data_IF_829150020626
#
_entry.id   IF_829150020626
#
_cell.length_a   1.000
_cell.length_b   1.000
_cell.length_c   1.000
_cell.angle_alpha   90.00
_cell.angle_beta   90.00
_cell.angle_gamma   90.00
#
_symmetry.space_group_name_H-M   'P 1'
#
loop_
_entity.id
_entity.type
_entity.pdbx_description
1 polymer ?
#
# COMPACT_ATOMS: atom_id res chain seq x y z
N UNK A 1 -62.45 23.29 16.60
CA UNK A 1 -61.73 23.72 15.26
C UNK A 1 -60.58 23.64 15.32
N UNK A 2 -60.02 23.11 14.34
CA UNK A 2 -58.18 22.62 14.64
C UNK A 2 -56.81 23.67 14.34
N UNK A 3 -56.11 23.79 15.37
CA UNK A 3 -55.05 24.61 14.87
C UNK A 3 -53.55 24.25 14.27
N UNK A 4 -54.19 22.99 13.95
CA UNK A 4 -52.90 22.15 12.98
C UNK A 4 -52.84 22.66 11.14
N UNK A 5 -53.94 23.22 10.83
CA UNK A 5 -53.86 23.35 9.36
C UNK A 5 -52.84 24.89 8.86
N UNK A 6 -52.50 25.25 9.79
CA UNK A 6 -51.32 26.72 9.30
C UNK A 6 -49.74 26.44 9.28
N UNK A 7 -49.38 25.50 9.32
CA UNK A 7 -48.06 25.35 9.88
C UNK A 7 -47.72 24.76 8.47
N UNK A 8 -48.43 23.53 7.69
CA UNK A 8 -48.06 23.15 6.69
C UNK A 8 -47.93 23.67 5.32
N UNK A 9 -48.18 24.84 4.71
CA UNK A 9 -48.14 25.64 3.87
C UNK A 9 -46.94 26.51 3.88
N UNK A 10 -45.52 26.46 4.80
CA UNK A 10 -44.82 27.56 4.33
C UNK A 10 -43.42 26.60 4.48
N UNK A 11 -43.86 25.48 5.00
CA UNK A 11 -42.14 24.31 4.92
C UNK A 11 -42.14 23.65 3.21
N UNK A 12 -43.42 23.48 2.59
CA UNK A 12 -43.47 23.49 1.01
C UNK A 12 -42.91 24.17 0.02
N UNK A 13 -42.73 25.69 0.23
CA UNK A 13 -42.17 26.63 -0.63
C UNK A 13 -40.69 26.67 -0.42
N UNK A 14 -40.03 26.32 0.37
CA UNK A 14 -38.48 26.58 1.01
C UNK A 14 -37.82 25.67 0.73
N UNK A 15 -38.64 24.84 -0.19
CA UNK A 15 -38.08 23.12 -1.14
C UNK A 15 -37.88 23.41 -2.32
N UNK A 16 -38.57 25.11 -2.98
CA UNK A 16 -39.19 25.09 -4.50
C UNK A 16 -37.73 25.62 -5.54
N UNK A 17 -37.02 26.95 -3.96
CA UNK A 17 -36.27 28.15 -4.32
C UNK A 17 -33.94 27.44 -4.13
N UNK A 18 -34.09 25.68 -3.59
CA UNK A 18 -32.98 25.23 -4.08
C UNK A 18 -32.93 25.11 -5.02
N UNK A 19 -33.28 25.06 -6.09
CA UNK A 19 -32.80 24.48 -7.72
C UNK A 19 -31.28 25.31 -7.42
N UNK A 20 -30.56 24.85 -6.77
CA UNK A 20 -29.37 25.16 -6.74
C UNK A 20 -28.85 24.44 -8.78
N UNK A 21 -28.56 25.98 -9.10
CA UNK A 21 -27.02 25.83 -10.29
C UNK A 21 -26.39 25.28 -9.90
N UNK A 22 -26.37 23.56 -9.02
CA UNK A 22 -25.20 22.49 -9.20
C UNK A 22 -24.90 22.13 -10.72
N UNK A 23 -24.28 22.54 -11.50
CA UNK A 23 -23.97 21.78 -12.35
C UNK A 23 -23.03 20.60 -11.91
N UNK A 24 -23.87 19.90 -11.70
CA UNK A 24 -23.10 18.44 -11.42
C UNK A 24 -21.91 18.12 -12.14
N UNK A 25 -20.47 18.63 -12.18
CA UNK A 25 -19.68 18.28 -12.48
C UNK A 25 -19.80 16.94 -12.64
N UNK A 26 -20.12 16.03 -13.97
CA UNK A 26 -20.00 14.39 -14.03
C UNK A 26 -18.68 13.73 -13.03
N UNK A 27 -19.21 13.50 -12.46
CA UNK A 27 -18.12 12.60 -11.42
C UNK A 27 -17.34 11.52 -12.31
N UNK A 28 -15.35 11.93 -12.19
CA UNK A 28 -14.99 10.99 -12.98
C UNK A 28 -15.06 9.76 -12.89
N UNK A 29 -15.63 9.55 -13.88
CA UNK A 29 -15.89 7.33 -13.99
C UNK A 29 -14.69 6.85 -13.42
N UNK A 30 -14.90 6.28 -12.43
CA UNK A 30 -13.63 4.92 -12.38
C UNK A 30 -13.73 4.28 -13.00
N UNK A 31 -12.15 4.32 -13.74
CA UNK A 31 -11.64 3.20 -14.60
C UNK A 31 -10.91 2.14 -13.87
N UNK A 32 -11.73 0.72 -13.60
CA UNK A 32 -10.50 -0.32 -13.47
C UNK A 32 -9.63 -1.11 -13.89
N UNK A 33 -8.57 -1.55 -13.84
CA UNK A 33 -7.52 -2.11 -14.91
C UNK A 33 -7.95 -3.38 -15.10
N UNK A 34 -8.21 -3.68 -16.18
CA UNK A 34 -9.24 -4.77 -16.52
C UNK A 34 -8.12 -6.28 -16.89
N UNK A 35 -6.87 -5.91 -16.67
CA UNK A 35 -6.09 -6.91 -16.91
C UNK A 35 -5.89 -7.58 -15.60
N UNK A 36 -5.62 -6.48 -14.49
CA UNK A 36 -6.18 -7.37 -13.05
C UNK A 36 -7.46 -8.05 -12.65
N UNK A 37 -8.57 -7.37 -13.24
CA UNK A 37 -9.88 -7.47 -12.78
C UNK A 37 -10.25 -8.97 -13.30
N UNK A 38 -9.62 -9.49 -14.64
CA UNK A 38 -9.90 -10.20 -15.66
C UNK A 38 -9.26 -11.54 -14.67
N UNK A 39 -8.01 -11.34 -14.79
CA UNK A 39 -6.98 -12.42 -13.71
C UNK A 39 -7.60 -13.22 -12.13
N UNK A 40 -8.13 -11.63 -11.90
CA UNK A 40 -8.99 -12.11 -10.39
C UNK A 40 -10.12 -12.57 -10.68
N UNK A 41 -10.97 -13.09 -11.51
CA UNK A 41 -11.96 -13.19 -11.83
C UNK A 41 -12.94 -12.33 -11.13
N UNK A 42 -12.83 -11.03 -10.93
CA UNK A 42 -13.44 -10.27 -10.94
C UNK A 42 -14.66 -9.42 -11.55
N UNK A 43 -15.50 -8.75 -11.19
CA UNK A 43 -16.15 -7.47 -11.99
C UNK A 43 -16.36 -5.94 -11.45
N UNK A 44 -16.29 -5.28 -11.94
CA UNK A 44 -16.48 -3.65 -11.36
C UNK A 44 -17.55 -3.94 -10.70
N UNK A 45 -18.25 -4.61 -10.99
CA UNK A 45 -19.91 -4.75 -9.90
C UNK A 45 -19.19 -5.32 -8.62
N UNK A 46 -18.41 -6.14 -8.57
CA UNK A 46 -18.22 -6.57 -7.28
C UNK A 46 -17.13 -5.43 -6.11
N UNK A 47 -16.53 -5.13 -7.42
CA UNK A 47 -15.58 -3.78 -6.39
C UNK A 47 -16.97 -3.07 -5.43
N UNK A 48 -17.59 -2.38 -6.33
CA UNK A 48 -18.39 -1.34 -5.82
C UNK A 48 -19.33 -2.13 -4.67
N UNK A 49 -19.51 -3.46 -4.92
CA UNK A 49 -20.68 -3.76 -3.91
C UNK A 49 -19.85 -3.88 -2.80
N UNK A 50 -18.73 -4.43 -2.70
CA UNK A 50 -17.38 -4.84 -1.47
C UNK A 50 -17.02 -3.89 -0.78
N UNK A 51 -16.78 -2.17 -1.37
CA UNK A 51 -16.41 -1.07 -0.94
C UNK A 51 -16.66 -0.84 0.59
N UNK A 52 -18.21 -1.09 1.10
CA UNK A 52 -18.61 -0.72 1.95
C UNK A 52 -17.57 -1.47 3.69
N UNK A 53 -17.34 -2.87 2.93
CA UNK A 53 -16.86 -3.76 3.90
C UNK A 53 -15.51 -3.06 4.45
N UNK A 54 -15.20 -2.20 3.43
CA UNK A 54 -13.76 -1.50 3.93
C UNK A 54 -13.69 -0.03 4.67
N UNK A 55 -14.77 0.34 4.57
CA UNK A 55 -15.09 1.66 5.20
C UNK A 55 -14.66 2.09 6.37
N UNK A 56 -14.85 0.66 7.07
CA UNK A 56 -14.41 0.66 8.68
C UNK A 56 -12.82 0.17 9.25
N UNK A 57 -12.30 -0.69 7.91
CA UNK A 57 -11.14 -1.02 8.02
C UNK A 57 -10.05 -0.24 8.75
N UNK A 58 -9.02 -0.69 9.73
CA UNK A 58 -8.15 0.52 10.42
C UNK A 58 -7.27 1.16 9.47
N UNK A 59 -6.90 0.27 8.51
CA UNK A 59 -6.40 0.41 7.30
C UNK A 59 -6.92 2.00 6.64
N UNK A 60 -7.74 1.75 6.59
CA UNK A 60 -8.79 2.84 5.61
C UNK A 60 -8.81 3.93 6.84
N UNK A 61 -9.14 4.01 7.68
CA UNK A 61 -9.54 4.89 8.92
C UNK A 61 -8.25 5.69 8.88
N UNK A 62 -6.96 5.28 9.14
CA UNK A 62 -5.91 6.17 9.08
C UNK A 62 -5.48 6.84 7.85
N UNK A 63 -5.26 5.69 6.75
CA UNK A 63 -5.49 6.83 5.54
C UNK A 63 -6.01 7.84 5.10
N UNK A 64 -7.44 7.81 5.46
CA UNK A 64 -8.40 8.91 5.48
C UNK A 64 -8.02 9.77 6.82
N UNK A 65 -7.34 9.33 7.34
CA UNK A 65 -6.82 10.34 8.90
C UNK A 65 -5.52 10.81 7.99
N UNK A 66 -4.70 10.44 7.38
CA UNK A 66 -3.72 11.25 6.75
C UNK A 66 -4.21 12.01 5.63
N UNK A 67 -5.06 11.60 4.56
CA UNK A 67 -5.71 12.14 3.86
C UNK A 67 -6.39 13.66 4.35
N UNK A 68 -6.96 13.69 5.46
CA UNK A 68 -7.78 15.07 6.42
C UNK A 68 -6.29 15.92 6.54
N UNK A 69 -5.53 14.78 6.89
CA UNK A 69 -3.82 15.96 8.15
C UNK A 69 -3.26 16.80 6.62
N UNK A 70 -3.04 16.38 5.30
CA UNK A 70 -2.39 16.46 4.30
C UNK A 70 -3.02 16.98 3.59
N UNK A 71 -4.48 17.12 3.50
CA UNK A 71 -5.32 18.04 2.39
C UNK A 71 -6.57 18.38 3.44
N UNK A 72 -6.65 19.36 4.37
CA UNK A 72 -7.35 19.36 5.04
C UNK A 72 -8.51 20.47 4.73
N UNK A 73 -8.91 20.82 4.08
CA UNK A 73 -9.64 22.01 3.02
C UNK A 73 -9.86 20.67 1.76
N UNK A 74 -9.79 19.24 1.85
CA UNK A 74 -10.61 18.56 0.56
C UNK A 74 -11.96 18.75 0.14
N UNK A 75 -12.06 19.18 -0.87
CA UNK A 75 -13.82 19.24 -1.81
C UNK A 75 -14.21 17.48 -1.48
N UNK A 76 -15.46 18.14 -0.43
CA UNK A 76 -16.12 16.76 -0.37
C UNK A 76 -16.25 15.69 -1.09
N UNK A 77 -16.88 15.93 -2.54
CA UNK A 77 -16.73 15.03 -3.59
C UNK A 77 -15.29 14.49 -3.97
N UNK A 78 -14.43 15.04 -4.28
CA UNK A 78 -13.26 14.65 -4.16
C UNK A 78 -12.45 13.59 -3.15
N UNK A 79 -13.36 13.84 -1.70
CA UNK A 79 -12.56 12.98 -0.61
C UNK A 79 -13.63 11.76 -0.69
N UNK A 80 -15.04 11.80 -1.13
CA UNK A 80 -15.53 10.64 -1.21
C UNK A 80 -14.99 9.89 -2.36
N UNK A 81 -14.45 10.06 -3.30
CA UNK A 81 -13.95 9.43 -4.29
C UNK A 81 -12.45 9.03 -4.10
N UNK A 82 -11.48 9.78 -3.21
CA UNK A 82 -10.48 9.18 -2.76
C UNK A 82 -10.49 8.03 -1.93
N UNK A 83 -11.53 8.22 -0.73
CA UNK A 83 -12.36 7.09 -0.23
C UNK A 83 -13.13 6.12 -0.57
N UNK A 84 -13.80 6.02 -2.21
CA UNK A 84 -13.94 4.95 -2.66
C UNK A 84 -12.57 4.23 -3.47
N UNK A 85 -11.82 4.83 -4.25
CA UNK A 85 -10.39 4.38 -5.00
C UNK A 85 -9.71 3.58 -3.74
N UNK A 86 -9.67 4.61 -2.21
CA UNK A 86 -9.15 3.97 -1.40
C UNK A 86 -10.02 2.05 -0.69
N UNK A 87 -11.07 1.99 -0.31
CA UNK A 87 -11.56 0.91 -0.11
C UNK A 87 -11.92 -0.25 -1.67
N UNK A 88 -11.80 0.07 -2.65
CA UNK A 88 -11.44 -0.36 -4.26
C UNK A 88 -10.13 -1.22 -4.16
N UNK A 89 -9.40 -0.47 -3.47
CA UNK A 89 -7.80 -0.97 -3.76
C UNK A 89 -7.69 -1.62 -2.62
N UNK A 90 -8.10 -1.75 -1.31
CA UNK A 90 -8.27 -2.68 -0.35
C UNK A 90 -8.97 -3.95 -0.81
N UNK A 91 -9.83 -3.59 -1.23
CA UNK A 91 -10.74 -4.93 -2.10
C UNK A 91 -9.68 -5.74 -3.16
N UNK A 92 -9.40 -5.10 -3.79
CA UNK A 92 -8.63 -6.05 -4.64
C UNK A 92 -7.48 -6.69 -4.66
N UNK A 93 -6.95 -5.79 -3.61
CA UNK A 93 -5.32 -6.29 -3.03
C UNK A 93 -6.32 -7.53 -2.08
N UNK A 94 -6.92 -7.83 -1.34
CA UNK A 94 -7.61 -8.82 -0.19
C UNK A 94 -7.59 -10.07 -1.69
N UNK A 95 -8.16 -9.45 -2.75
CA UNK A 95 -8.35 -10.79 -3.93
C UNK A 95 -6.70 -11.62 -4.42
N UNK A 96 -6.18 -10.70 -4.22
CA UNK A 96 -4.66 -10.69 -5.38
C UNK A 96 -3.73 -11.93 -3.99
N UNK A 97 -4.19 -11.24 -3.04
CA UNK A 97 -3.56 -12.31 -1.87
C UNK A 97 -4.12 -13.38 -1.14
N UNK A 98 -5.63 -14.03 -1.64
CA UNK A 98 -6.67 -14.93 -1.52
C UNK A 98 -5.98 -15.54 -2.85
N UNK A 99 -5.72 -15.14 -3.80
CA UNK A 99 -5.19 -15.83 -5.10
C UNK A 99 -3.78 -16.53 -5.28
N UNK A 100 -2.93 -15.65 -4.19
CA UNK A 100 -1.18 -16.26 -3.49
C UNK A 100 -1.29 -17.13 -2.83
N UNK A 101 -2.38 -17.18 -2.12
CA UNK A 101 -2.54 -17.98 -0.40
C UNK A 101 -3.03 -19.12 -0.95
N UNK A 102 -4.07 -19.33 -1.61
CA UNK A 102 -4.59 -20.58 -2.50
C UNK A 102 -3.78 -21.04 -3.30
N UNK A 103 -2.98 -20.79 -4.18
CA UNK A 103 -1.82 -21.28 -5.19
C UNK A 103 -2.26 -20.78 -6.03
N UNK A 104 -3.58 -20.50 -6.55
CA UNK A 104 -3.88 -19.86 -7.53
C UNK A 104 -2.90 -19.21 -8.96
N UNK A 105 -2.68 -18.32 -8.30
CA UNK A 105 -1.40 -17.53 -8.80
C UNK A 105 0.18 -17.61 -8.01
N UNK A 106 1.04 -17.54 -8.67
CA UNK A 106 2.45 -17.71 -8.69
C UNK A 106 3.25 -16.40 -8.08
N UNK A 107 3.89 -16.84 -7.34
CA UNK A 107 4.99 -15.44 -6.59
C UNK A 107 5.25 -14.05 -7.74
N UNK A 108 5.71 -14.78 -9.24
CA UNK A 108 5.85 -13.47 -10.11
C UNK A 108 4.52 -12.53 -10.93
N UNK A 109 3.34 -13.33 -10.61
CA UNK A 109 1.87 -13.03 -11.31
C UNK A 109 1.56 -12.31 -9.87
N UNK A 110 1.48 -12.78 -8.43
CA UNK A 110 1.30 -11.90 -6.81
C UNK A 110 1.91 -10.58 -7.25
N UNK A 111 3.46 -10.67 -7.75
CA UNK A 111 4.60 -9.02 -7.74
C UNK A 111 3.87 -8.14 -8.92
N UNK A 112 3.61 -8.98 -9.56
CA UNK A 112 3.04 -8.07 -11.64
C UNK A 112 2.09 -7.56 -10.87
N UNK A 113 0.58 -8.33 -10.34
CA UNK A 113 -0.55 -7.66 -10.18
C UNK A 113 -0.81 -6.64 -9.15
N UNK A 114 0.26 -6.97 -7.83
CA UNK A 114 0.18 -5.87 -7.34
C UNK A 114 1.18 -4.55 -7.64
N UNK A 115 2.25 -4.43 -8.67
CA UNK A 115 2.36 -3.69 -8.94
C UNK A 115 1.76 -2.89 -10.01
N UNK A 116 0.66 -3.37 -11.07
CA UNK A 116 -0.61 -2.90 -11.68
C UNK A 116 -1.21 -1.99 -10.73
N UNK A 117 -1.86 -2.89 -9.45
CA UNK A 117 -2.63 -2.22 -8.81
C UNK A 117 -2.31 -1.18 -8.06
N UNK A 118 -0.98 -0.66 -7.51
CA UNK A 118 -0.63 0.16 -7.24
C UNK A 118 -0.64 1.66 -8.17
N UNK A 119 0.02 1.07 -9.25
CA UNK A 119 0.29 2.08 -10.45
C UNK A 119 -1.40 2.69 -10.69
N UNK A 120 -2.40 1.83 -10.93
CA UNK A 120 -3.91 2.40 -11.45
C UNK A 120 -3.99 3.04 -9.64
N UNK A 121 -3.47 2.73 -9.00
CA UNK A 121 -4.30 3.40 -7.63
C UNK A 121 -3.63 5.09 -7.65
N UNK A 122 -2.09 5.19 -7.99
CA UNK A 122 -1.57 6.36 -8.11
C UNK A 122 -2.44 6.82 -9.01
N UNK A 123 -2.38 6.86 -10.80
CA UNK A 123 -3.00 7.42 -11.74
C UNK A 123 -4.33 7.66 -11.27
N UNK A 124 -5.03 7.07 -11.06
CA UNK A 124 -6.29 7.14 -10.49
C UNK A 124 -6.59 8.61 -9.34
N UNK A 125 -5.80 8.43 -8.55
CA UNK A 125 -5.74 9.87 -7.73
C UNK A 125 -5.08 11.34 -8.23
N UNK A 126 -4.23 10.69 -9.54
CA UNK A 126 -3.76 12.48 -10.19
C UNK A 126 -5.27 12.66 -11.47
N UNK A 127 -5.70 11.82 -11.56
CA UNK A 127 -7.07 12.26 -11.85
C UNK A 127 -8.48 13.03 -11.36
N UNK A 128 -8.07 12.67 -9.81
CA UNK A 128 -9.31 13.54 -8.87
C UNK A 128 -8.42 14.67 -8.34
N UNK A 129 -7.35 14.37 -7.90
CA UNK A 129 -6.52 15.51 -7.40
C UNK A 129 -6.02 16.51 -8.28
N UNK A 130 -6.02 17.71 -7.60
CA UNK A 130 -4.89 18.64 -8.48
C UNK A 130 -3.48 18.12 -8.01
N UNK A 131 -2.94 18.78 -9.09
CA UNK A 131 -1.46 18.72 -8.36
C UNK A 131 -0.47 18.99 -7.42
N UNK A 132 -1.21 19.85 -6.87
CA UNK A 132 -0.37 20.18 -5.04
C UNK A 132 -1.29 19.17 -4.44
N UNK A 133 -3.25 18.99 -4.62
CA UNK A 133 -3.31 17.82 -3.49
C UNK A 133 -2.74 16.56 -3.68
N UNK A 134 -2.08 15.89 -4.85
CA UNK A 134 -1.57 14.77 -4.85
C UNK A 134 -0.17 14.86 -4.79
N UNK A 135 0.70 15.69 -5.16
CA UNK A 135 2.13 15.95 -3.94
C UNK A 135 2.01 16.07 -2.66
N UNK A 136 1.18 16.55 -2.09
CA UNK A 136 0.74 16.44 -0.70
C UNK A 136 0.60 15.04 -0.20
N UNK A 137 -0.31 14.61 -0.94
CA UNK A 137 -0.45 13.12 -0.27
C UNK A 137 0.63 12.39 -0.84
N UNK A 138 1.18 12.17 -1.73
CA UNK A 138 2.29 11.05 -2.54
C UNK A 138 3.72 11.76 -2.62
N UNK A 139 4.21 12.83 -2.15
CA UNK A 139 5.15 13.41 -2.28
C UNK A 139 5.16 14.04 -3.65
N UNK A 140 6.19 14.97 -4.34
CA UNK A 140 6.39 15.39 -5.70
C UNK A 140 6.34 13.83 -6.30
N UNK A 141 5.57 14.25 -7.97
CA UNK A 141 5.54 12.97 -8.95
C UNK A 141 6.82 12.80 -8.67
N UNK A 142 7.57 11.94 -8.58
CA UNK A 142 8.78 11.31 -8.78
C UNK A 142 8.72 10.86 -10.43
N UNK A 143 9.41 11.86 -11.03
CA UNK A 143 9.43 11.04 -12.29
C UNK A 143 10.11 10.45 -12.69
N UNK A 144 9.65 8.80 -12.68
CA UNK A 144 10.67 7.50 -12.81
C UNK A 144 11.11 7.29 -11.85
N UNK A 145 11.43 7.80 -10.60
CA UNK A 145 12.31 7.30 -9.50
C UNK A 145 11.45 6.01 -8.92
N UNK A 146 12.46 5.05 -8.30
CA UNK A 146 11.77 3.68 -7.33
C UNK A 146 11.09 4.41 -6.14
N UNK A 147 10.68 3.62 -5.37
CA UNK A 147 10.15 3.79 -3.94
C UNK A 147 11.04 4.59 -2.78
N UNK A 148 11.22 5.17 -2.27
CA UNK A 148 12.30 6.02 -1.37
C UNK A 148 13.17 4.54 -0.76
N UNK A 149 13.72 4.75 -1.20
CA UNK A 149 15.18 4.06 -0.63
C UNK A 149 15.70 4.12 0.91
N UNK A 150 15.00 3.46 1.83
CA UNK A 150 15.36 3.30 2.80
C UNK A 150 17.30 3.21 2.68
N UNK A 151 18.06 4.25 3.31
CA UNK A 151 18.87 4.57 3.41
C UNK A 151 20.26 3.87 4.28
N UNK A 152 20.77 2.62 3.63
CA UNK A 152 21.47 1.95 3.91
C UNK A 152 22.66 2.48 4.25
N UNK A 153 23.12 3.54 3.94
CA UNK A 153 24.44 3.89 4.33
C UNK A 153 25.56 3.46 2.89
N UNK A 154 24.73 2.87 1.80
CA UNK A 154 25.64 2.88 0.53
C UNK A 154 24.27 2.97 -0.65
N UNK A 155 24.89 2.96 -1.43
CA UNK A 155 24.24 2.66 -2.99
C UNK A 155 23.25 1.62 -3.66
N UNK A 156 23.56 0.72 -2.70
CA UNK A 156 22.94 -0.79 -3.16
C UNK A 156 21.41 -0.69 -2.66
N UNK A 157 21.33 -0.09 -1.90
CA UNK A 157 19.82 -0.22 -0.96
C UNK A 157 19.68 -1.65 0.22
N UNK A 158 20.86 -2.00 0.37
CA UNK A 158 20.49 -3.49 1.49
C UNK A 158 21.65 -3.53 2.17
N UNK A 159 21.67 -3.53 3.27
CA UNK A 159 23.15 -3.78 3.82
C UNK A 159 24.14 -4.80 3.64
N UNK A 160 25.82 -4.70 3.92
CA UNK A 160 26.37 -5.57 3.53
C UNK A 160 27.04 -6.08 5.23
N UNK A 161 26.41 -7.56 5.20
CA UNK A 161 26.98 -7.73 6.36
C UNK A 161 27.75 -8.48 6.93
N UNK A 162 29.19 -8.69 5.82
CA UNK A 162 30.35 -9.08 5.60
C UNK A 162 31.05 -7.78 6.08
N UNK A 163 31.82 -7.69 6.92
CA UNK A 163 32.92 -6.34 7.35
C UNK A 163 34.39 -6.67 6.26
N UNK A 164 34.32 -7.67 5.63
CA UNK A 164 35.39 -7.49 4.67
C UNK A 164 34.97 -7.22 3.62
N UNK A 165 33.73 -7.01 3.29
CA UNK A 165 32.84 -6.61 1.79
C UNK A 165 32.67 -5.62 1.69
N UNK A 166 33.05 -4.78 0.34
CA UNK A 166 32.75 -3.46 0.26
C UNK A 166 31.84 -3.44 -0.56
N UNK A 167 31.22 -1.73 -1.16
CA UNK A 167 30.45 -2.07 -2.41
C UNK A 167 30.84 -2.07 -3.40
N UNK A 168 32.23 -1.61 -3.93
CA UNK A 168 33.08 -1.96 -5.45
C UNK A 168 32.98 -3.47 -5.45
N UNK A 169 33.13 -4.17 -4.80
CA UNK A 169 33.19 -5.73 -4.48
C UNK A 169 32.10 -6.67 -5.06
N UNK A 170 30.98 -5.68 -4.41
CA UNK A 170 29.61 -6.17 -5.00
C UNK A 170 29.14 -6.21 -5.99
N UNK A 171 29.44 -4.79 -6.64
CA UNK A 171 29.52 -4.06 -7.98
C UNK A 171 30.32 -4.69 -9.02
N UNK A 172 31.31 -5.01 -8.48
CA UNK A 172 31.75 -6.07 -9.53
C UNK A 172 31.63 -7.74 -10.03
N UNK A 173 30.79 -8.50 -8.96
CA UNK A 173 30.66 -9.75 -8.64
C UNK A 173 29.07 -9.73 -8.85
N UNK A 174 28.28 -8.80 -8.60
CA UNK A 174 26.68 -9.11 -8.81
C UNK A 174 26.42 -8.59 -9.84
N UNK A 175 25.99 -8.64 -11.22
CA UNK A 175 25.27 -7.37 -12.30
C UNK A 175 24.45 -6.61 -11.74
N UNK A 176 24.12 -5.60 -12.10
CA UNK A 176 22.85 -4.59 -11.83
C UNK A 176 21.77 -4.95 -11.44
N UNK A 177 21.10 -6.17 -12.27
CA UNK A 177 20.09 -6.18 -12.33
C UNK A 177 19.99 -7.40 -10.95
N UNK A 178 20.56 -8.14 -10.77
CA UNK A 178 20.45 -8.65 -9.57
C UNK A 178 20.61 -8.23 -8.01
N UNK A 179 21.38 -7.21 -8.22
CA UNK A 179 21.68 -6.02 -7.02
C UNK A 179 20.18 -5.57 -6.74
N UNK A 180 19.56 -4.88 -7.96
CA UNK A 180 18.23 -4.18 -7.82
C UNK A 180 17.44 -5.36 -7.03
N UNK A 181 17.18 -6.42 -7.43
CA UNK A 181 16.05 -7.50 -7.18
C UNK A 181 16.69 -7.79 -5.65
N UNK A 182 17.75 -7.87 -4.98
CA UNK A 182 18.00 -8.15 -4.00
C UNK A 182 17.74 -6.55 -3.29
N UNK A 183 17.83 -5.19 -3.41
CA UNK A 183 17.38 -3.52 -2.96
C UNK A 183 15.97 -4.42 -2.43
N UNK A 184 15.52 -4.07 -3.51
CA UNK A 184 13.82 -4.61 -3.67
C UNK A 184 12.90 -5.22 -2.85
N UNK A 185 13.78 -6.37 -2.70
CA UNK A 185 13.13 -7.55 -1.58
C UNK A 185 14.20 -7.14 -0.01
N UNK A 186 14.99 -6.55 0.13
CA UNK A 186 15.01 -6.09 1.33
C UNK A 186 14.39 -4.88 1.89
N UNK A 187 14.21 -3.89 0.60
CA UNK A 187 12.82 -3.05 1.41
C UNK A 187 11.61 -3.65 1.71
N UNK A 188 11.38 -4.50 0.68
CA UNK A 188 9.86 -4.77 0.88
C UNK A 188 10.22 -5.83 2.52
N UNK A 189 10.88 -6.51 2.84
CA UNK A 189 11.55 -7.05 4.17
C UNK A 189 11.38 -5.46 5.42
N UNK A 190 12.22 -4.90 5.15
CA UNK A 190 12.28 -3.51 6.08
C UNK A 190 10.88 -2.92 6.21
N UNK A 191 10.40 -2.66 5.13
CA UNK A 191 8.80 -1.84 5.77
C UNK A 191 7.56 -3.15 6.07
N UNK A 192 7.62 -4.32 6.09
CA UNK A 192 6.79 -5.51 6.58
C UNK A 192 7.17 -4.82 7.98
N UNK A 193 8.78 -5.06 8.43
CA UNK A 193 9.38 -4.80 10.05
C UNK A 193 8.55 -3.55 10.68
N UNK A 194 8.42 -2.13 9.94
CA UNK A 194 7.90 -1.32 10.23
C UNK A 194 6.96 -1.11 10.48
N UNK A 195 5.54 -1.78 9.97
CA UNK A 195 4.25 -1.91 9.65
C UNK A 195 3.71 -2.88 10.72
N UNK A 196 4.66 -4.21 11.21
CA UNK A 196 4.85 -5.01 12.57
C UNK A 196 5.20 -4.05 13.71
N UNK A 197 6.08 -3.00 14.08
CA UNK A 197 6.38 -2.78 14.85
C UNK A 197 5.80 -1.20 15.30
N UNK A 198 4.66 -0.72 14.19
CA UNK A 198 3.85 0.66 14.35
C UNK A 198 2.88 -0.19 15.00
N UNK A 199 1.79 -1.71 14.51
CA UNK A 199 1.34 -2.13 14.91
C UNK A 199 1.59 -2.75 16.39
N UNK A 200 2.63 -3.02 16.85
CA UNK A 200 3.00 -2.72 18.45
C UNK A 200 3.36 -2.02 19.15
N UNK A 201 3.45 -0.74 18.72
CA UNK A 201 3.31 1.33 19.45
C UNK A 201 1.99 1.14 19.56
N UNK A 202 1.14 1.05 18.39
CA UNK A 202 -0.42 1.82 18.31
C UNK A 202 -0.82 0.36 19.79
N UNK A 203 -0.73 -0.73 19.51
CA UNK A 203 -1.41 -1.99 20.59
C UNK A 203 -2.51 -2.57 19.93
N UNK A 204 -2.76 -3.70 20.11
CA UNK A 204 -3.67 -4.48 19.88
C UNK A 204 -4.44 -4.48 20.71
N UNK A 205 -6.06 -4.00 20.50
CA UNK A 205 -7.27 -4.55 21.53
C UNK A 205 -7.29 -6.13 22.14
N UNK A 206 -7.17 -6.55 23.01
CA UNK A 206 -7.26 -7.77 24.17
C UNK A 206 -6.10 -8.87 23.46
N UNK A 207 -4.83 -7.78 23.24
CA UNK A 207 -3.81 -8.99 23.26
C UNK A 207 -2.46 -8.13 24.45
N UNK A 208 -1.97 -9.10 24.90
CA UNK A 208 -1.25 -8.65 26.29
C UNK A 208 0.31 -8.12 25.38
N UNK A 209 0.80 -6.95 26.11
CA UNK A 209 2.07 -6.59 25.39
C UNK A 209 3.25 -7.67 25.36
N UNK A 210 3.32 -8.20 26.02
CA UNK A 210 3.94 -9.30 26.44
C UNK A 210 4.30 -10.58 25.27
N UNK A 211 3.09 -10.77 24.43
CA UNK A 211 2.52 -11.53 24.18
C UNK A 211 2.87 -11.13 22.09
N UNK A 212 2.41 -9.78 22.01
CA UNK A 212 2.64 -9.10 20.77
C UNK A 212 4.24 -8.76 20.77
N UNK A 213 4.70 -8.61 21.78
CA UNK A 213 6.60 -8.55 21.49
C UNK A 213 6.92 -9.86 21.22
N UNK A 214 6.74 -10.89 22.10
CA UNK A 214 7.35 -12.37 21.14
C UNK A 214 7.15 -12.62 20.00
N UNK A 215 5.73 -12.51 19.57
CA UNK A 215 5.31 -12.59 18.18
C UNK A 215 6.08 -11.63 17.23
N UNK A 216 6.56 -10.17 17.59
CA UNK A 216 7.36 -9.24 16.81
C UNK A 216 8.75 -10.26 16.91
N UNK A 217 9.38 -10.25 17.75
CA UNK A 217 11.07 -10.62 17.42
C UNK A 217 10.67 -12.46 17.02
N UNK A 218 9.55 -13.21 16.53
CA UNK A 218 9.47 -14.73 16.11
C UNK A 218 9.09 -14.30 14.29
N UNK A 219 8.56 -12.44 14.48
CA UNK A 219 8.32 -12.58 12.55
C UNK A 219 9.45 -11.85 12.71
N UNK A 220 10.41 -11.16 13.24
CA UNK A 220 11.44 -10.58 13.15
C UNK A 220 12.60 -11.71 12.54
N UNK A 221 12.66 -12.52 13.23
CA UNK A 221 13.64 -13.91 12.66
C UNK A 221 12.65 -14.72 11.62
N UNK A 222 11.84 -14.77 11.61
CA UNK A 222 10.86 -15.46 10.40
C UNK A 222 11.41 -14.77 9.01
N UNK A 223 11.19 -13.11 8.95
CA UNK A 223 10.96 -12.55 7.96
C UNK A 223 12.77 -12.40 7.62
N UNK A 224 14.01 -12.22 8.48
CA UNK A 224 15.43 -12.66 8.16
C UNK A 224 15.47 -13.72 7.31
N UNK A 225 15.14 -15.15 7.62
CA UNK A 225 15.47 -15.84 7.92
C UNK A 225 14.57 -16.14 5.95
N UNK A 226 13.66 -15.80 5.64
CA UNK A 226 13.06 -15.41 4.34
C UNK A 226 13.82 -14.68 3.54
N UNK A 227 14.48 -13.75 3.62
CA UNK A 227 15.38 -12.83 2.91
C UNK A 227 16.02 -13.26 2.79
N UNK A 228 17.28 -14.44 3.25
CA UNK A 228 18.59 -15.26 3.23
C UNK A 228 18.59 -16.29 2.59
N UNK A 229 17.21 -16.80 2.77
CA UNK A 229 16.79 -17.73 1.88
C UNK A 229 16.65 -17.57 0.50
N UNK A 230 16.08 -15.97 0.08
CA UNK A 230 15.49 -15.55 -1.59
C UNK A 230 17.17 -15.33 -1.70
N UNK A 231 17.99 -14.83 -0.79
CA UNK A 231 19.71 -14.30 -1.57
C UNK A 231 19.79 -15.68 -1.87
N UNK A 232 20.22 -16.65 -1.01
CA UNK A 232 20.84 -18.32 -1.23
C UNK A 232 20.06 -18.84 -2.72
N UNK A 233 18.62 -18.43 -2.82
CA UNK A 233 18.35 -19.07 -3.96
C UNK A 233 18.83 -18.18 -5.07
N UNK A 234 19.20 -16.86 -5.49
CA UNK A 234 19.53 -16.09 -6.85
C UNK A 234 21.10 -15.79 -6.57
N UNK A 235 21.66 -15.89 -5.71
CA UNK A 235 23.14 -16.03 -5.53
C UNK A 235 23.85 -17.38 -5.61
N UNK A 236 24.96 -17.52 -5.83
CA UNK A 236 25.93 -17.91 -5.60
C UNK A 236 26.87 -17.91 -4.17
N UNK A 237 27.01 -19.46 -4.09
CA UNK A 237 27.90 -19.06 -2.68
C UNK A 237 28.94 -18.29 -2.27
N UNK A 238 29.43 -17.97 -3.21
CA UNK A 238 30.61 -17.03 -3.34
C UNK A 238 30.00 -15.62 -2.77
N UNK A 239 29.21 -14.96 -3.73
CA UNK A 239 28.15 -14.21 -3.50
C UNK A 239 27.41 -13.87 -2.39
N UNK A 240 26.59 -14.88 -2.03
CA UNK A 240 26.01 -14.64 -0.75
C UNK A 240 27.20 -14.49 0.38
N UNK A 241 27.94 -15.22 0.50
CA UNK A 241 28.97 -15.00 1.15
C UNK A 241 29.75 -14.05 1.48
N UNK A 242 30.20 -13.46 0.30
CA UNK A 242 30.23 -12.12 0.29
C UNK A 242 29.10 -10.66 0.55
N UNK A 243 27.88 -11.07 0.59
CA UNK A 243 26.63 -10.19 1.27
C UNK A 243 26.55 -10.40 3.08
N UNK A 244 26.70 -11.74 3.29
CA UNK A 244 26.33 -12.09 4.69
C UNK A 244 27.25 -12.56 5.51
N UNK A 245 28.67 -12.89 5.24
CA UNK A 245 30.11 -13.73 5.48
C UNK A 245 29.83 -15.16 5.63
N UNK A 246 30.86 -16.12 6.25
CA UNK A 246 30.90 -17.17 5.99
C UNK A 246 29.75 -17.24 7.42
N UNK A 247 28.98 -18.37 7.04
CA UNK A 247 28.13 -18.87 8.84
C UNK A 247 29.28 -19.32 9.40
N UNK A 248 29.73 -18.53 10.21
CA UNK A 248 31.14 -18.75 11.50
C UNK A 248 30.94 -20.17 12.02
N UNK A 249 31.82 -20.80 11.46
CA UNK A 249 32.02 -22.17 12.53
C UNK A 249 32.23 -21.74 14.00
N UNK A 250 31.44 -21.06 14.67
CA UNK A 250 31.26 -21.30 15.86
C UNK A 250 31.41 -22.45 16.82
N UNK A 251 32.59 -23.06 16.98
CA UNK A 251 32.54 -23.62 18.62
C UNK A 251 32.47 -23.16 19.63
#
# INVERSE_FOLDING_TARGET
MNRQARFVFFIFLYWLFLSADSSAAESPVLIFPESLIVELGITPQDIFKNQEKYRTNSIHLEWMAHVNDVIPEIDPGKKAMVAGLHTSMLYMKDRINSAYLSGRINQQAFTAQSAELMKWFLNSHQEILSQKEYDSLFGPAQNGEPLPVIPTGNELGFPIENPGTTVEMIKEKLDGQTITEIARFYQEHVQELRDIQKTYETGVPGVEKAQIKNDMLRIEDELQAAYMTYCRKILTDEQFNMIFGQPDNKK
#
